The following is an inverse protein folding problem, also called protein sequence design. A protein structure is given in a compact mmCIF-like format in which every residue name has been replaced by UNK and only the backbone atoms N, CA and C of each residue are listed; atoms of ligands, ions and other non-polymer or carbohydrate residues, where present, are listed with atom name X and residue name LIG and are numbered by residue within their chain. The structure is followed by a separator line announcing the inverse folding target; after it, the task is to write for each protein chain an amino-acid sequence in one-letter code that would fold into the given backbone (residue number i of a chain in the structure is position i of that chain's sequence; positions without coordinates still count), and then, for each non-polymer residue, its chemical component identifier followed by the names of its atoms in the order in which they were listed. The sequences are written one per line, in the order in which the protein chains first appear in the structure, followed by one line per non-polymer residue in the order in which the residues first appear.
data_IF_192097567839
#
_entry.id   IF_192097567839
#
_cell.length_a   1.000
_cell.length_b   1.000
_cell.length_c   1.000
_cell.angle_alpha   90.00
_cell.angle_beta   90.00
_cell.angle_gamma   90.00
#
_symmetry.space_group_name_H-M   'P 1'
#
loop_
_entity.id
_entity.type
_entity.pdbx_description
1 polymer ?
#
# COMPACT_ATOMS: atom_id res chain seq x y z
N UNK A 1 -9.94 23.29 9.05
CA UNK A 1 -10.84 22.58 10.07
C UNK A 1 -11.16 21.60 8.21
N UNK A 2 -10.92 20.35 9.02
CA UNK A 2 -11.53 19.52 7.76
C UNK A 2 -12.73 19.35 7.54
N UNK A 3 -13.49 19.66 6.49
CA UNK A 3 -14.82 19.86 6.25
C UNK A 3 -15.53 18.32 6.20
N UNK A 4 -14.71 17.35 6.19
CA UNK A 4 -15.44 16.23 6.39
C UNK A 4 -15.97 15.80 4.59
N UNK A 5 -15.13 16.20 4.16
CA UNK A 5 -15.49 15.86 2.60
C UNK A 5 -14.37 15.23 1.82
N UNK A 6 -15.02 14.34 0.80
CA UNK A 6 -13.85 13.75 0.32
C UNK A 6 -14.23 13.46 -1.61
N UNK A 7 -13.12 14.04 -2.36
CA UNK A 7 -13.43 13.87 -4.11
C UNK A 7 -13.61 12.30 -4.29
N UNK A 8 -14.55 12.11 -5.10
CA UNK A 8 -14.21 10.46 -5.32
C UNK A 8 -14.39 10.56 -6.67
N UNK A 9 -12.51 9.69 -7.47
CA UNK A 9 -12.11 9.65 -8.45
C UNK A 9 -13.06 9.16 -9.28
N UNK A 10 -13.91 7.76 -8.82
CA UNK A 10 -14.18 6.40 -9.36
C UNK A 10 -15.93 7.05 -10.01
N UNK A 11 -16.22 8.33 -9.74
CA UNK A 11 -17.66 8.95 -9.74
C UNK A 11 -17.73 10.21 -10.20
N UNK A 12 -17.77 10.69 -11.09
CA UNK A 12 -17.96 12.08 -11.64
C UNK A 12 -16.76 12.59 -11.39
N UNK A 13 -16.41 12.43 -10.12
CA UNK A 13 -15.51 13.30 -9.09
C UNK A 13 -16.41 14.07 -8.14
N UNK A 14 -17.36 13.53 -8.25
CA UNK A 14 -18.23 14.14 -7.01
C UNK A 14 -17.88 14.17 -5.90
N UNK A 15 -18.18 15.18 -4.83
CA UNK A 15 -17.82 15.09 -3.46
C UNK A 15 -19.07 14.49 -2.53
N UNK A 16 -17.95 13.82 -1.49
CA UNK A 16 -18.74 13.01 -0.39
C UNK A 16 -18.99 13.24 0.48
N UNK A 17 -19.62 13.28 1.97
CA UNK A 17 -19.18 13.28 3.34
C UNK A 17 -18.74 12.38 3.37
N UNK A 18 -17.66 12.58 4.67
CA UNK A 18 -16.32 11.50 4.87
C UNK A 18 -16.04 12.25 5.85
N UNK A 19 -16.17 11.47 7.19
CA UNK A 19 -16.45 12.09 8.65
C UNK A 19 -15.14 11.19 9.47
N UNK A 20 -13.69 11.69 9.34
CA UNK A 20 -12.54 10.97 9.46
C UNK A 20 -12.25 11.33 11.24
N UNK A 21 -13.37 12.26 11.70
CA UNK A 21 -12.82 12.37 13.33
C UNK A 21 -14.25 11.49 13.78
N UNK A 22 -15.47 10.85 13.22
CA UNK A 22 -16.34 10.00 13.71
C UNK A 22 -15.70 8.64 13.49
N UNK A 23 -14.62 8.46 12.34
CA UNK A 23 -13.98 7.31 12.53
C UNK A 23 -13.04 7.11 13.32
N UNK A 24 -11.84 7.92 13.71
CA UNK A 24 -11.06 8.48 14.63
C UNK A 24 -11.38 7.86 15.99
N UNK A 25 -12.73 8.59 16.97
CA UNK A 25 -13.16 8.35 17.85
C UNK A 25 -13.89 7.30 18.16
N UNK A 26 -14.44 6.59 17.27
CA UNK A 26 -14.68 5.21 16.99
C UNK A 26 -14.13 4.42 17.43
N UNK A 27 -13.09 4.69 16.96
CA UNK A 27 -11.48 3.10 17.22
C UNK A 27 -11.10 3.80 18.35
N UNK A 28 -10.90 5.14 18.76
CA UNK A 28 -10.40 5.12 20.21
C UNK A 28 -11.21 4.64 21.34
N UNK A 29 -12.54 4.39 21.45
CA UNK A 29 -13.61 4.48 22.32
C UNK A 29 -14.19 2.84 22.47
N UNK A 30 -13.89 2.28 21.16
CA UNK A 30 -14.22 1.14 21.24
C UNK A 30 -13.49 0.17 21.11
N UNK A 31 -11.90 0.12 20.70
CA UNK A 31 -11.09 -0.81 20.41
C UNK A 31 -9.77 -0.45 21.38
N UNK A 32 -9.26 -1.46 22.03
CA UNK A 32 -8.12 -1.19 22.63
C UNK A 32 -6.85 -1.64 22.39
N UNK A 33 -6.66 -2.44 20.91
CA UNK A 33 -5.80 -3.83 20.82
C UNK A 33 -5.72 -3.05 18.71
N UNK A 34 -6.29 -2.08 18.28
CA UNK A 34 -6.40 -1.70 17.38
C UNK A 34 -5.63 -0.24 16.83
N UNK A 35 -4.53 -0.76 15.67
CA UNK A 35 -4.04 0.73 15.65
C UNK A 35 -4.70 1.76 13.59
N UNK A 36 -5.20 2.81 14.08
CA UNK A 36 -6.17 3.63 13.33
C UNK A 36 -4.80 4.20 12.00
N UNK A 37 -5.31 3.83 11.21
CA UNK A 37 -4.06 4.32 9.72
C UNK A 37 -4.66 5.15 8.48
N UNK A 38 -4.68 6.47 8.75
CA UNK A 38 -5.19 7.63 8.09
C UNK A 38 -4.27 8.29 7.30
N UNK A 39 -4.78 8.70 5.90
CA UNK A 39 -4.01 9.39 4.99
C UNK A 39 -3.49 10.92 5.31
N UNK A 40 -2.34 11.32 4.93
CA UNK A 40 -1.77 12.60 4.49
C UNK A 40 -2.33 13.24 3.17
N UNK A 41 -2.41 14.01 2.37
CA UNK A 41 -2.79 14.75 1.20
C UNK A 41 -1.65 15.58 1.15
N UNK A 42 -0.88 14.79 -0.15
CA UNK A 42 0.00 15.50 -1.07
C UNK A 42 -0.64 15.65 -2.41
N UNK A 43 -1.37 15.51 -3.04
CA UNK A 43 -2.13 15.51 -4.41
C UNK A 43 -1.77 17.23 -4.81
N UNK A 44 -2.41 17.82 -3.25
CA UNK A 44 -1.97 19.50 -3.13
C UNK A 44 -3.12 20.24 -3.48
N UNK A 45 -4.53 19.38 -3.35
CA UNK A 45 -6.30 20.12 -3.41
C UNK A 45 -6.77 18.84 -2.73
N UNK A 46 -7.98 19.77 -2.40
CA UNK A 46 -9.02 18.96 -1.47
C UNK A 46 -10.23 19.20 -1.54
N UNK A 47 -11.46 18.42 -2.01
CA UNK A 47 -12.65 18.66 -1.48
C UNK A 47 -13.08 20.14 -0.70
N UNK A 48 -13.99 21.00 -1.16
CA UNK A 48 -13.78 22.36 -0.93
C UNK A 48 -15.58 22.45 -0.55
N UNK A 49 -16.39 21.85 -1.30
CA UNK A 49 -17.85 21.72 -1.00
C UNK A 49 -18.52 20.59 -2.26
N UNK A 50 -19.57 20.21 -2.08
CA UNK A 50 -20.79 19.49 -2.97
C UNK A 50 -21.35 19.88 -3.41
N UNK A 51 -21.46 21.61 -3.64
CA UNK A 51 -22.90 22.18 -4.45
C UNK A 51 -22.52 22.18 -5.65
N UNK A 52 -21.34 21.80 -6.70
CA UNK A 52 -20.93 21.57 -7.50
C UNK A 52 -20.62 20.37 -8.41
N UNK A 53 -21.53 19.01 -7.46
CA UNK A 53 -21.32 17.75 -8.01
C UNK A 53 -22.14 17.56 -9.06
N UNK A 54 -21.74 16.58 -10.26
CA UNK A 54 -22.25 16.44 -11.20
C UNK A 54 -24.46 15.37 -10.68
N UNK A 55 -25.19 16.10 -11.06
CA UNK A 55 -26.50 15.76 -11.44
C UNK A 55 -26.57 14.21 -12.23
N UNK A 56 -25.95 13.26 -11.53
CA UNK A 56 -26.04 11.63 -11.84
C UNK A 56 -27.69 11.19 -11.83
N UNK A 57 -28.35 11.85 -10.99
CA UNK A 57 -29.30 11.09 -10.99
C UNK A 57 -30.51 11.75 -12.06
N UNK A 58 -30.12 13.39 -11.99
CA UNK A 58 -30.86 13.93 -13.05
C UNK A 58 -30.35 13.59 -14.90
N UNK A 59 -29.14 12.86 -15.14
CA UNK A 59 -28.24 12.54 -15.69
C UNK A 59 -28.77 10.99 -16.59
N UNK A 60 -28.97 10.20 -15.57
CA UNK A 60 -29.45 8.33 -15.40
C UNK A 60 -29.66 7.97 -14.47
N UNK A 61 -30.42 8.54 -13.50
CA UNK A 61 -30.82 7.50 -12.14
C UNK A 61 -29.77 7.43 -11.64
N UNK A 62 -28.55 7.78 -11.43
CA UNK A 62 -27.40 7.01 -10.59
C UNK A 62 -27.09 5.52 -10.92
N UNK A 63 -27.23 5.42 -12.17
CA UNK A 63 -27.30 4.06 -13.25
C UNK A 63 -25.52 3.65 -13.55
N UNK A 64 -25.38 2.84 -12.95
CA UNK A 64 -23.46 2.77 -13.92
C UNK A 64 -24.05 2.94 -15.33
N UNK A 65 -22.84 3.47 -15.77
CA UNK A 65 -22.20 3.49 -17.52
C UNK A 65 -20.35 3.70 -17.70
N UNK A 66 -20.24 3.55 -18.36
CA UNK A 66 -19.24 3.41 -19.15
C UNK A 66 -18.40 4.91 -18.83
N UNK A 67 -19.38 5.65 -18.52
CA UNK A 67 -18.79 7.27 -18.51
C UNK A 67 -18.60 8.01 -17.00
N UNK A 68 -18.88 6.92 -16.23
CA UNK A 68 -18.44 6.96 -14.46
C UNK A 68 -17.11 7.78 -14.42
N UNK A 69 -16.02 7.90 -14.98
CA UNK A 69 -14.87 8.46 -14.39
C UNK A 69 -14.05 8.97 -15.51
N UNK A 70 -15.71 10.12 -15.96
CA UNK A 70 -15.55 11.61 -16.70
C UNK A 70 -15.18 12.62 -15.69
N UNK A 71 -14.95 13.70 -15.96
CA UNK A 71 -14.42 14.84 -14.87
C UNK A 71 -15.46 15.49 -15.25
N UNK A 72 -16.73 15.39 -14.55
CA UNK A 72 -18.10 16.19 -14.73
C UNK A 72 -18.27 17.43 -13.19
N UNK A 73 -18.04 16.72 -12.25
CA UNK A 73 -17.67 17.98 -10.92
C UNK A 73 -17.33 19.11 -11.21
N UNK A 74 -18.00 20.56 -11.17
CA UNK A 74 -17.73 21.85 -11.29
C UNK A 74 -18.53 22.11 -13.11
N UNK A 75 -19.41 21.47 -13.65
CA UNK A 75 -20.18 22.24 -14.19
C UNK A 75 -19.67 21.07 -15.90
N UNK A 76 -19.38 20.17 -15.95
CA UNK A 76 -18.89 19.61 -16.77
C UNK A 76 -19.74 18.68 -17.45
N UNK A 77 -19.84 18.89 -19.04
CA UNK A 77 -20.59 18.58 -20.35
C UNK A 77 -20.34 16.33 -20.86
N UNK A 78 -21.31 15.55 -19.88
CA UNK A 78 -20.81 14.01 -19.91
C UNK A 78 -20.58 14.12 -22.13
N UNK A 79 -19.77 13.32 -22.05
CA UNK A 79 -19.82 12.54 -23.47
C UNK A 79 -20.67 11.76 -23.18
N UNK A 80 -21.57 11.37 -24.18
CA UNK A 80 -22.71 10.44 -24.15
C UNK A 80 -22.35 8.88 -24.33
N UNK A 81 -21.14 9.02 -25.35
CA UNK A 81 -20.70 7.67 -26.17
C UNK A 81 -19.51 6.58 -24.81
N UNK A 82 -19.94 7.56 -23.66
CA UNK A 82 -19.00 7.21 -22.43
C UNK A 82 -17.31 7.21 -22.71
N UNK A 83 -16.46 6.10 -21.84
CA UNK A 83 -15.29 6.78 -21.61
C UNK A 83 -14.72 7.65 -20.75
N UNK A 84 -13.77 7.94 -20.69
CA UNK A 84 -13.51 8.72 -19.37
C UNK A 84 -13.71 10.42 -20.06
N UNK A 85 -13.03 10.69 -20.84
CA UNK A 85 -13.02 11.70 -21.52
C UNK A 85 -14.76 12.39 -21.41
N UNK A 86 -14.31 13.90 -20.65
CA UNK A 86 -16.27 14.35 -20.99
C UNK A 86 -16.28 15.18 -22.23
N UNK A 87 -16.93 16.11 -22.83
CA UNK A 87 -16.92 17.00 -23.57
C UNK A 87 -16.50 18.08 -23.52
N UNK A 88 -16.97 18.64 -22.23
CA UNK A 88 -16.28 19.40 -21.29
C UNK A 88 -16.12 19.14 -20.06
N UNK A 89 -14.67 18.91 -19.34
CA UNK A 89 -14.33 18.94 -17.75
C UNK A 89 -14.93 20.10 -17.18
N UNK A 90 -15.16 19.20 -15.80
CA UNK A 90 -15.66 20.45 -14.78
C UNK A 90 -14.50 21.19 -14.29
N UNK A 91 -15.06 22.61 -13.73
CA UNK A 91 -14.15 23.56 -13.41
C UNK A 91 -13.73 23.22 -11.49
N UNK A 92 -12.52 22.55 -11.43
CA UNK A 92 -12.08 21.90 -10.13
C UNK A 92 -11.87 23.35 -9.18
N UNK A 93 -12.21 24.40 -9.22
CA UNK A 93 -11.79 25.30 -8.57
C UNK A 93 -13.56 25.52 -7.92
N UNK A 94 -14.38 25.10 -8.40
CA UNK A 94 -15.59 24.83 -8.01
C UNK A 94 -15.86 24.51 -6.61
N UNK A 95 -15.48 23.10 -6.55
CA UNK A 95 -15.43 21.82 -5.48
C UNK A 95 -14.40 21.46 -4.96
N UNK A 96 -13.31 22.04 -5.10
CA UNK A 96 -12.16 21.57 -4.48
C UNK A 96 -11.45 22.99 -3.94
N UNK A 97 -10.10 22.69 -3.25
CA UNK A 97 -9.35 24.35 -2.58
C UNK A 97 -7.74 23.86 -2.53
N UNK A 98 -6.95 24.22 -2.66
CA UNK A 98 -5.40 24.50 -2.50
C UNK A 98 -5.16 23.31 -0.81
N UNK A 99 -4.57 22.86 -1.01
CA UNK A 99 -4.37 22.19 -0.02
C UNK A 99 -2.85 21.55 0.47
N UNK A 100 -1.93 23.16 1.27
CA UNK A 100 -0.21 22.58 0.86
C UNK A 100 -0.26 22.16 2.40
N UNK A 101 0.83 21.37 2.77
CA UNK A 101 1.28 20.94 4.01
C UNK A 101 1.15 21.00 5.37
N UNK A 102 1.11 22.75 5.65
CA UNK A 102 0.40 22.37 6.70
C UNK A 102 -1.18 22.32 7.11
N UNK A 103 -2.14 22.02 6.20
CA UNK A 103 -3.25 22.02 6.32
C UNK A 103 -3.76 20.34 6.49
N UNK A 104 -2.90 19.80 5.79
CA UNK A 104 -2.73 18.14 6.20
C UNK A 104 -2.21 18.16 7.55
N UNK A 105 -1.12 18.44 7.57
CA UNK A 105 -0.75 17.83 9.04
C UNK A 105 -1.76 19.05 10.75
N UNK A 106 -2.38 19.80 9.68
CA UNK A 106 -3.46 20.76 10.92
C UNK A 106 -4.20 19.21 11.76
N UNK A 107 -4.75 18.49 10.98
CA UNK A 107 -5.32 17.22 11.67
C UNK A 107 -4.45 16.67 12.82
N UNK A 108 -3.48 16.95 13.15
CA UNK A 108 -2.41 16.03 14.05
C UNK A 108 -3.01 17.29 15.48
N UNK A 109 -3.13 18.53 14.92
CA UNK A 109 -3.36 19.59 16.62
C UNK A 109 -4.65 19.49 16.86
N UNK A 110 -5.86 19.19 15.51
CA UNK A 110 -7.30 19.10 15.92
C UNK A 110 -7.32 17.68 16.84
N UNK A 111 -6.97 16.37 16.44
CA UNK A 111 -6.74 15.24 17.30
C UNK A 111 -6.20 15.55 18.30
N UNK A 112 -4.81 15.83 18.51
CA UNK A 112 -3.89 15.47 19.58
C UNK A 112 -3.65 16.62 20.55
N UNK A 113 -3.95 17.73 19.86
CA UNK A 113 -3.32 18.89 20.34
C UNK A 113 -4.05 19.28 21.90
N UNK A 114 -3.69 20.47 22.51
CA UNK A 114 -4.47 21.02 23.91
C UNK A 114 -5.74 20.90 24.21
N UNK A 115 -6.32 21.11 22.54
CA UNK A 115 -7.99 21.68 22.53
C UNK A 115 -8.39 20.85 21.34
N UNK A 116 -7.47 19.82 20.86
CA UNK A 116 -8.50 18.88 20.23
C UNK A 116 -9.44 18.35 20.95
N UNK A 117 -9.49 16.91 19.85
CA UNK A 117 -10.43 15.95 20.30
C UNK A 117 -10.08 15.27 21.37
N UNK A 118 -8.65 15.04 21.92
CA UNK A 118 -8.42 14.23 23.35
C UNK A 118 -8.04 13.12 22.54
N UNK A 119 -8.11 12.54 21.47
CA UNK A 119 -7.66 10.98 21.05
C UNK A 119 -6.43 10.40 21.28
N UNK A 120 -6.19 9.33 21.81
CA UNK A 120 -4.65 9.05 22.42
C UNK A 120 -3.77 8.24 21.11
N UNK A 121 -3.02 9.56 20.49
CA UNK A 121 -2.56 9.33 19.37
C UNK A 121 -1.18 8.17 19.29
N UNK A 122 -0.78 7.35 20.38
CA UNK A 122 -0.82 6.25 20.14
C UNK A 122 -1.24 5.21 19.71
N UNK A 123 -2.35 5.53 19.38
CA UNK A 123 -3.54 4.46 18.34
C UNK A 123 -3.46 5.20 17.14
N UNK A 124 -2.94 6.41 16.92
CA UNK A 124 -2.92 6.40 15.27
C UNK A 124 -1.31 7.10 15.19
N UNK A 125 -0.48 5.56 15.27
CA UNK A 125 0.82 6.11 15.01
C UNK A 125 1.35 6.20 13.39
N UNK A 126 0.17 5.06 12.72
CA UNK A 126 0.63 4.98 10.86
C UNK A 126 -0.32 6.04 10.25
N UNK A 127 0.70 6.54 9.59
CA UNK A 127 0.00 7.35 8.73
C UNK A 127 0.56 7.69 7.28
N UNK A 128 -0.58 7.38 6.08
CA UNK A 128 0.37 6.96 4.68
C UNK A 128 0.57 8.48 3.96
N UNK A 129 1.78 8.43 3.07
CA UNK A 129 1.51 9.81 2.45
C UNK A 129 1.17 10.02 1.62
N UNK A 130 0.01 9.84 0.90
CA UNK A 130 -1.35 9.83 0.31
C UNK A 130 -1.34 8.39 -0.60
N UNK A 131 -1.64 8.23 -1.54
CA UNK A 131 -2.59 6.46 -2.01
C UNK A 131 -1.79 6.84 -3.84
N UNK A 132 -1.30 5.87 -4.05
CA UNK A 132 -1.12 5.55 -5.38
C UNK A 132 -0.33 6.69 -6.16
N UNK A 133 0.81 7.56 -5.72
CA UNK A 133 1.30 8.86 -6.00
C UNK A 133 1.74 8.81 -7.41
N UNK A 134 2.08 8.06 -7.98
CA UNK A 134 2.30 7.31 -8.94
C UNK A 134 1.65 7.20 -10.27
N UNK A 135 -0.03 7.32 -9.81
CA UNK A 135 -1.01 7.23 -10.88
C UNK A 135 -1.97 8.30 -10.77
N UNK A 136 -1.71 9.22 -9.73
CA UNK A 136 -2.89 10.37 -9.72
C UNK A 136 -2.94 11.26 -11.16
N UNK A 137 -2.22 10.81 -12.21
CA UNK A 137 -2.45 11.68 -13.72
C UNK A 137 -3.53 10.74 -14.05
N UNK A 138 -4.03 8.61 -13.79
CA UNK A 138 -5.32 8.36 -14.01
C UNK A 138 -6.44 9.13 -12.64
N UNK A 139 -6.02 8.23 -11.70
CA UNK A 139 -6.72 7.87 -10.95
C UNK A 139 -7.40 9.60 -10.52
N UNK A 140 -6.79 10.40 -10.46
CA UNK A 140 -6.77 12.32 -9.73
C UNK A 140 -6.87 12.92 -11.26
N UNK A 141 -6.90 12.53 -12.32
CA UNK A 141 -6.56 13.74 -13.27
C UNK A 141 -6.92 15.08 -13.49
N UNK A 142 -8.29 14.93 -12.93
CA UNK A 142 -9.34 15.97 -12.65
C UNK A 142 -8.24 16.99 -12.01
N UNK A 143 -7.30 17.05 -11.33
CA UNK A 143 -6.52 17.83 -10.43
C UNK A 143 -4.83 17.46 -10.85
N UNK A 144 -4.75 16.51 -11.36
CA UNK A 144 -3.09 15.79 -11.83
C UNK A 144 -2.78 15.54 -13.07
N UNK A 145 -3.57 16.18 -14.22
CA UNK A 145 -3.73 15.52 -15.15
C UNK A 145 -2.30 15.10 -15.92
N UNK A 146 -1.55 15.57 -15.41
CA UNK A 146 -0.10 15.36 -15.61
C UNK A 146 0.83 15.04 -14.50
N UNK A 147 1.41 14.03 -14.24
CA UNK A 147 2.16 13.98 -13.08
C UNK A 147 3.40 14.73 -12.94
N UNK A 148 3.54 15.53 -11.98
CA UNK A 148 4.80 15.84 -11.70
C UNK A 148 6.02 15.28 -11.36
N UNK A 149 7.04 16.02 -12.06
CA UNK A 149 8.38 15.02 -11.50
C UNK A 149 8.51 14.03 -10.29
N UNK A 150 9.44 13.17 -10.25
CA UNK A 150 9.75 12.66 -9.52
C UNK A 150 10.46 13.30 -8.16
N UNK A 151 11.64 14.13 -8.81
CA UNK A 151 12.13 14.71 -7.86
C UNK A 151 11.13 16.03 -7.60
N UNK A 152 9.93 16.22 -7.88
CA UNK A 152 9.02 17.38 -7.63
C UNK A 152 7.77 16.71 -6.17
N UNK A 153 7.58 15.63 -6.39
CA UNK A 153 6.85 14.55 -5.76
C UNK A 153 7.77 14.82 -4.47
N UNK A 154 9.16 14.16 -4.47
CA UNK A 154 9.71 13.44 -3.18
C UNK A 154 10.11 15.20 -2.59
N UNK A 155 9.95 16.47 -2.77
CA UNK A 155 10.14 17.39 -2.68
C UNK A 155 8.51 17.72 -1.50
N UNK A 156 7.55 17.81 -1.91
CA UNK A 156 6.48 17.88 -1.50
C UNK A 156 6.59 16.70 -0.04
N UNK A 157 6.58 15.52 -0.70
CA UNK A 157 6.58 14.30 0.67
C UNK A 157 7.77 14.87 1.67
N UNK A 158 8.89 15.10 1.38
CA UNK A 158 9.54 15.64 2.57
C UNK A 158 8.91 16.79 3.09
N UNK A 159 8.89 17.96 2.86
CA UNK A 159 7.88 19.23 3.06
C UNK A 159 6.76 18.75 4.12
N UNK A 160 6.12 17.90 3.90
CA UNK A 160 5.04 17.41 4.66
C UNK A 160 5.18 16.55 5.59
N UNK A 161 6.16 15.37 5.32
CA UNK A 161 7.02 14.65 6.70
C UNK A 161 7.66 15.40 7.79
N UNK A 162 8.53 16.57 7.15
CA UNK A 162 9.19 16.92 8.64
C UNK A 162 8.12 17.83 9.18
N UNK A 163 7.05 18.61 8.78
CA UNK A 163 5.96 19.60 9.33
C UNK A 163 5.08 18.34 10.34
N UNK A 164 4.96 17.19 10.07
CA UNK A 164 3.99 15.68 10.50
C UNK A 164 5.19 15.36 11.69
N UNK A 165 6.22 15.10 11.52
CA UNK A 165 7.35 14.68 12.78
C UNK A 165 7.53 16.13 13.89
N UNK A 166 7.56 17.20 13.24
CA UNK A 166 7.47 18.51 14.28
C UNK A 166 6.37 18.38 15.38
N UNK A 167 5.31 17.79 14.63
CA UNK A 167 3.99 17.75 15.71
C UNK A 167 3.70 16.48 16.42
N UNK A 168 4.19 15.79 15.40
CA UNK A 168 3.90 14.06 16.32
C UNK A 168 5.43 13.32 16.39
N UNK A 169 6.50 13.50 16.56
CA UNK A 169 7.36 12.94 16.61
C UNK A 169 7.85 11.34 16.78
N UNK A 170 7.02 10.91 17.33
CA UNK A 170 6.57 9.21 17.05
C UNK A 170 6.03 8.86 16.25
N UNK A 171 5.10 10.09 15.26
CA UNK A 171 4.22 9.38 13.81
C UNK A 171 5.43 8.17 13.01
N UNK A 172 4.64 7.39 12.15
CA UNK A 172 5.04 6.42 11.59
C UNK A 172 4.79 7.03 9.95
N UNK A 173 5.58 7.47 9.17
CA UNK A 173 4.95 7.92 7.59
C UNK A 173 5.20 6.26 7.21
N UNK A 174 4.32 6.12 6.33
CA UNK A 174 4.02 5.09 5.51
C UNK A 174 3.72 5.37 4.23
N UNK A 175 5.24 5.17 2.95
CA UNK A 175 5.47 5.65 1.67
C UNK A 175 6.18 5.71 0.61
N UNK A 176 6.26 5.60 -0.44
CA UNK A 176 5.52 6.30 -1.08
C UNK A 176 4.31 5.78 -1.76
N UNK A 177 3.96 4.74 -1.35
CA UNK A 177 2.36 3.81 -1.46
C UNK A 177 2.43 3.75 -3.08
N UNK A 178 3.06 2.74 -3.47
CA UNK A 178 3.34 2.57 -4.87
C UNK A 178 2.76 2.09 -5.19
N UNK A 179 1.98 2.25 -6.62
CA UNK A 179 0.30 1.75 -6.97
C UNK A 179 0.54 0.06 -7.53
N UNK A 180 1.98 -0.70 -8.06
CA UNK A 180 2.02 -1.90 -8.87
C UNK A 180 3.14 -1.91 -8.96
N UNK A 181 3.51 -2.88 -9.07
CA UNK A 181 4.96 -3.66 -9.61
C UNK A 181 5.62 -2.85 -10.59
N UNK A 182 4.79 -2.13 -11.79
CA UNK A 182 5.20 -1.65 -13.18
C UNK A 182 5.60 -0.05 -12.13
N UNK A 183 5.21 0.85 -11.44
CA UNK A 183 5.51 1.48 -10.64
C UNK A 183 6.27 1.43 -9.43
N UNK A 184 6.70 0.29 -9.24
CA UNK A 184 7.49 0.18 -7.91
C UNK A 184 9.01 0.62 -8.78
N UNK A 185 9.31 0.22 -9.91
CA UNK A 185 10.28 0.91 -10.83
C UNK A 185 9.98 1.74 -11.73
N UNK A 186 9.18 2.61 -11.97
CA UNK A 186 9.06 3.54 -12.91
C UNK A 186 7.76 4.66 -12.31
N UNK A 187 8.66 6.18 -12.20
CA UNK A 187 7.31 7.12 -12.14
C UNK A 187 7.49 7.71 -13.63
N UNK A 188 6.16 7.49 -14.00
CA UNK A 188 5.50 8.07 -15.20
C UNK A 188 6.37 7.37 -16.39
N UNK A 189 6.17 8.12 -16.92
CA UNK A 189 7.82 8.31 -18.49
C UNK A 189 9.38 9.07 -17.98
N UNK A 190 9.38 9.63 -17.07
CA UNK A 190 10.40 10.29 -16.82
C UNK A 190 12.04 8.31 -16.79
N UNK A 191 12.74 9.09 -17.15
CA UNK A 191 14.06 8.57 -16.76
C UNK A 191 15.02 9.16 -15.54
N UNK A 192 15.13 8.59 -14.08
CA UNK A 192 15.69 8.83 -13.16
C UNK A 192 16.91 8.75 -13.46
N UNK A 193 17.98 9.80 -13.73
CA UNK A 193 19.13 9.41 -14.21
C UNK A 193 19.88 10.76 -12.82
N UNK A 194 21.14 10.18 -12.24
CA UNK A 194 21.63 10.85 -11.01
C UNK A 194 23.09 10.73 -11.04
N UNK A 195 24.36 11.61 -12.18
CA UNK A 195 25.33 11.10 -11.97
C UNK A 195 25.64 10.23 -13.54
N UNK A 196 25.04 10.24 -14.24
CA UNK A 196 25.15 8.88 -15.36
C UNK A 196 24.62 7.59 -14.38
N UNK A 197 24.37 7.57 -13.50
CA UNK A 197 23.25 6.41 -13.13
C UNK A 197 22.07 6.33 -13.11
N UNK A 198 21.58 5.18 -13.57
CA UNK A 198 19.70 5.26 -13.77
C UNK A 198 19.53 4.43 -11.89
N UNK A 199 18.26 4.99 -11.77
CA UNK A 199 17.38 5.08 -10.23
C UNK A 199 15.93 4.45 -10.84
N UNK A 200 15.46 2.78 -10.27
CA UNK A 200 14.34 2.52 -10.84
C UNK A 200 13.86 3.73 -9.14
N UNK A 201 11.70 3.58 -9.69
CA UNK A 201 11.50 5.02 -8.71
C UNK A 201 11.55 4.90 -7.18
N UNK A 202 11.60 3.61 -7.25
CA UNK A 202 11.69 3.25 -5.59
C UNK A 202 12.50 3.45 -4.81
N UNK A 203 14.38 2.97 -5.63
CA UNK A 203 15.24 3.04 -5.58
C UNK A 203 15.89 5.15 -4.85
N UNK A 204 14.91 5.31 -6.18
CA UNK A 204 15.53 6.49 -6.33
C UNK A 204 14.71 7.50 -4.69
N UNK A 205 13.33 7.05 -4.33
CA UNK A 205 12.82 7.56 -3.35
C UNK A 205 13.49 7.58 -2.15
N UNK A 206 13.67 6.21 -2.01
CA UNK A 206 14.74 5.94 -0.95
C UNK A 206 15.86 7.08 -0.52
N UNK A 207 16.67 6.94 -1.93
CA UNK A 207 17.77 7.65 -1.87
C UNK A 207 17.61 8.91 -1.18
N UNK A 208 16.59 9.89 -1.76
CA UNK A 208 16.07 11.17 -1.86
C UNK A 208 16.07 11.11 0.01
N UNK A 209 14.55 10.17 0.38
CA UNK A 209 14.60 10.03 1.80
C UNK A 209 16.07 9.97 2.70
N UNK A 210 17.01 9.41 2.68
CA UNK A 210 18.02 8.97 3.47
C UNK A 210 19.17 10.56 3.54
N UNK A 211 19.21 11.15 2.09
CA UNK A 211 20.06 12.07 1.73
C UNK A 211 19.59 13.35 2.68
N UNK A 212 18.09 13.64 3.06
CA UNK A 212 17.41 14.52 3.83
C UNK A 212 17.82 14.35 5.37
N UNK A 213 17.06 12.80 5.72
CA UNK A 213 17.80 12.54 6.59
C UNK A 213 19.10 12.49 7.11
N UNK A 214 20.40 12.55 6.23
CA UNK A 214 21.24 12.60 6.80
C UNK A 214 21.89 14.13 7.45
N UNK A 215 20.68 15.26 6.05
CA UNK A 215 21.23 16.51 5.81
C UNK A 215 20.56 17.23 6.99
N UNK A 216 19.50 16.93 7.82
CA UNK A 216 18.43 17.68 8.59
C UNK A 216 18.54 16.72 9.83
N UNK A 217 19.00 16.02 9.90
CA UNK A 217 18.53 14.68 11.48
C UNK A 217 17.18 14.36 11.07
N UNK A 218 16.30 14.70 10.71
CA UNK A 218 14.91 14.53 10.65
C UNK A 218 14.36 12.62 10.18
N UNK A 219 14.01 12.09 10.92
CA UNK A 219 13.31 10.61 10.02
C UNK A 219 12.16 11.21 8.91
N UNK A 220 12.18 10.83 7.81
CA UNK A 220 10.85 11.49 7.00
C UNK A 220 10.24 10.36 6.60
N UNK A 221 10.78 8.84 6.42
CA UNK A 221 10.59 7.59 6.06
C UNK A 221 10.69 7.01 7.34
N UNK A 222 9.09 5.99 7.60
CA UNK A 222 9.64 5.33 8.40
C UNK A 222 8.77 3.71 8.41
N UNK A 223 8.20 3.77 7.34
CA UNK A 223 7.59 2.36 6.69
C UNK A 223 7.74 2.36 5.30
N UNK A 224 8.55 1.46 4.85
CA UNK A 224 8.27 1.63 3.11
C UNK A 224 7.37 0.73 2.64
N UNK A 225 6.00 1.03 1.70
CA UNK A 225 4.89 0.96 1.59
C UNK A 225 4.95 1.01 0.25
N UNK A 226 4.35 -0.25 -0.41
CA UNK A 226 3.68 -0.32 -1.77
C UNK A 226 2.59 -1.49 -1.55
N UNK A 227 1.87 -1.33 -2.74
CA UNK A 227 0.75 -1.53 -3.45
C UNK A 227 0.75 -3.14 -4.02
N UNK A 228 -0.01 -4.40 -3.94
CA UNK A 228 0.47 -4.71 -4.98
C UNK A 228 -1.04 -6.01 -5.70
N UNK A 229 -1.16 -5.89 -6.62
CA UNK A 229 -2.32 -6.92 -7.08
C UNK A 229 -1.55 -7.48 -8.24
N UNK A 230 -1.17 -8.73 -8.11
CA UNK A 230 -0.14 -9.55 -9.00
C UNK A 230 -0.97 -10.01 -9.80
N UNK A 231 -0.51 -9.56 -11.41
CA UNK A 231 -1.11 -10.10 -12.91
C UNK A 231 0.45 -11.55 -12.84
N UNK A 232 -0.49 -12.67 -13.01
CA UNK A 232 0.33 -13.91 -13.37
C UNK A 232 0.45 -14.25 -14.71
N UNK A 233 0.01 -12.99 -15.65
CA UNK A 233 0.32 -13.32 -17.32
C UNK A 233 -0.41 -14.45 -17.68
N UNK A 234 -1.49 -14.57 -17.44
CA UNK A 234 -2.06 -15.94 -18.59
C UNK A 234 -4.12 -15.39 -18.40
N UNK A 235 -4.42 -15.90 -19.51
CA UNK A 235 -5.95 -15.64 -20.17
C UNK A 235 -6.86 -16.96 -19.30
N UNK A 236 -6.15 -17.72 -18.26
CA UNK A 236 -7.20 -18.83 -18.09
C UNK A 236 -6.53 -19.36 -16.15
N UNK A 237 -7.09 -19.40 -15.39
CA UNK A 237 -6.64 -20.70 -14.07
C UNK A 237 -5.35 -20.10 -13.82
N UNK A 238 -4.70 -19.08 -13.40
CA UNK A 238 -3.46 -18.58 -12.63
C UNK A 238 -3.41 -19.56 -11.41
N UNK A 239 -4.42 -20.01 -10.92
CA UNK A 239 -4.26 -20.39 -9.45
C UNK A 239 -2.76 -21.15 -8.94
N UNK A 240 -2.41 -22.08 -9.58
CA UNK A 240 -0.96 -22.46 -8.88
C UNK A 240 -0.37 -21.63 -9.09
N UNK A 241 0.27 -20.23 -9.73
CA UNK A 241 0.60 -19.38 -9.58
C UNK A 241 0.80 -17.91 -8.75
N UNK A 242 -0.64 -18.64 -8.18
CA UNK A 242 -1.08 -17.60 -7.27
C UNK A 242 -0.58 -17.88 -5.72
N UNK A 243 -0.64 -19.52 -6.20
CA UNK A 243 -0.32 -20.22 -4.56
C UNK A 243 1.46 -19.69 -4.06
N UNK A 244 1.83 -19.38 -5.20
CA UNK A 244 3.30 -19.20 -5.24
C UNK A 244 3.42 -17.77 -5.33
N UNK A 245 2.56 -16.71 -4.81
CA UNK A 245 2.74 -15.34 -5.21
C UNK A 245 3.22 -14.57 -3.84
N UNK A 246 3.63 -15.37 -2.81
CA UNK A 246 4.40 -14.71 -1.44
C UNK A 246 5.58 -14.85 -1.66
N UNK A 247 6.15 -15.70 -2.87
CA UNK A 247 7.36 -15.96 -3.20
C UNK A 247 7.90 -14.43 -3.53
N UNK A 248 7.49 -13.85 -4.40
CA UNK A 248 7.89 -12.37 -5.12
C UNK A 248 8.26 -11.64 -4.37
N UNK A 249 7.91 -11.62 -2.56
CA UNK A 249 8.93 -10.69 -1.72
C UNK A 249 10.35 -11.09 -1.68
N UNK A 250 10.79 -12.18 -1.11
CA UNK A 250 12.15 -12.28 -0.72
C UNK A 250 12.51 -13.50 -1.68
N UNK A 251 12.00 -14.16 -2.48
CA UNK A 251 12.59 -15.46 -3.10
C UNK A 251 13.11 -15.04 -4.11
N UNK A 252 14.92 -15.04 -4.00
CA UNK A 252 15.73 -14.46 -4.85
C UNK A 252 15.85 -15.55 -6.59
N UNK A 253 15.21 -16.51 -5.88
CA UNK A 253 15.44 -17.96 -7.05
C UNK A 253 13.58 -18.07 -7.92
N UNK A 254 13.03 -16.87 -7.50
CA UNK A 254 11.63 -17.21 -8.03
C UNK A 254 11.55 -16.32 -9.37
N UNK A 255 10.95 -17.13 -10.35
CA UNK A 255 10.80 -16.48 -11.83
C UNK A 255 9.23 -16.34 -11.62
N UNK A 256 9.06 -14.55 -11.49
CA UNK A 256 7.55 -14.44 -11.50
C UNK A 256 7.07 -14.15 -12.78
N UNK A 257 6.23 -14.79 -13.61
CA UNK A 257 5.47 -14.72 -14.68
C UNK A 257 4.69 -13.37 -14.73
N UNK A 258 4.70 -12.36 -14.10
CA UNK A 258 4.09 -11.32 -13.62
C UNK A 258 5.05 -10.03 -14.09
N UNK A 259 6.32 -10.37 -14.35
CA UNK A 259 7.81 -9.52 -14.57
C UNK A 259 7.22 -8.18 -15.31
N UNK A 260 7.03 -7.40 -15.25
CA UNK A 260 7.21 -5.86 -16.35
C UNK A 260 7.81 -4.97 -16.22
N UNK A 261 7.58 -4.05 -14.99
CA UNK A 261 8.15 -3.17 -14.90
C UNK A 261 9.66 -3.36 -13.94
N UNK A 262 10.09 -4.70 -13.98
CA UNK A 262 11.74 -4.64 -13.47
C UNK A 262 11.95 -4.82 -14.36
N UNK A 263 11.97 -5.21 -15.75
CA UNK A 263 12.77 -5.00 -16.92
C UNK A 263 13.60 -3.80 -17.14
N UNK A 264 13.20 -2.55 -16.23
CA UNK A 264 13.25 -1.78 -16.40
C UNK A 264 14.57 -1.12 -15.25
N UNK A 265 14.84 -2.31 -14.62
CA UNK A 265 15.19 -1.77 -13.42
C UNK A 265 16.93 -1.45 -13.53
N UNK A 266 17.49 -2.08 -14.54
CA UNK A 266 18.93 -1.71 -14.87
C UNK A 266 19.13 -0.53 -15.48
N UNK A 267 17.74 0.11 -16.28
CA UNK A 267 17.89 1.31 -17.26
C UNK A 267 18.03 0.46 -18.57
N UNK A 268 16.88 0.45 -19.15
CA UNK A 268 16.77 -0.07 -20.51
C UNK A 268 15.59 -0.60 -20.38
N UNK A 269 15.23 -2.16 -20.98
CA UNK A 269 14.51 -2.81 -21.46
C UNK A 269 15.18 -4.11 -21.16
N UNK A 270 15.26 -4.87 -20.52
CA UNK A 270 15.84 -6.44 -20.02
C UNK A 270 14.64 -7.60 -19.29
N UNK A 271 13.87 -8.20 -20.42
CA UNK A 271 13.48 -9.07 -20.36
C UNK A 271 13.39 -10.15 -19.52
N UNK A 272 14.91 -10.56 -18.92
CA UNK A 272 15.71 -11.37 -19.07
C UNK A 272 15.50 -11.42 -17.45
N UNK A 273 15.15 -10.03 -16.71
CA UNK A 273 14.60 -9.97 -15.66
C UNK A 273 13.30 -10.41 -14.77
N UNK A 274 13.22 -11.74 -14.32
CA UNK A 274 12.46 -12.46 -13.97
C UNK A 274 12.14 -12.45 -12.43
N UNK A 275 13.00 -11.72 -11.74
CA UNK A 275 13.25 -12.27 -9.83
C UNK A 275 12.96 -10.76 -9.53
N UNK A 276 11.95 -10.37 -8.80
CA UNK A 276 11.12 -9.76 -8.34
C UNK A 276 12.12 -9.34 -6.89
N UNK A 277 12.06 -10.69 -5.69
CA UNK A 277 12.52 -10.17 -4.26
C UNK A 277 12.34 -8.92 -3.97
N UNK A 278 10.97 -8.18 -3.99
CA UNK A 278 10.81 -6.93 -4.08
C UNK A 278 11.18 -6.04 -2.54
N UNK A 279 10.87 -6.84 -1.90
CA UNK A 279 10.72 -6.97 -0.49
C UNK A 279 12.37 -6.66 0.30
N UNK A 280 13.32 -8.14 -0.09
CA UNK A 280 14.29 -8.38 -0.17
C UNK A 280 15.35 -6.83 -0.78
N UNK A 281 14.41 -6.34 -1.95
CA UNK A 281 15.54 -5.64 -2.75
C UNK A 281 15.52 -3.93 -2.13
N UNK A 282 14.06 -3.87 -1.69
CA UNK A 282 13.90 -2.71 -0.83
C UNK A 282 14.98 -2.98 0.24
N UNK A 283 14.58 -3.32 0.91
CA UNK A 283 16.02 -4.07 2.36
C UNK A 283 16.99 -3.84 2.13
N UNK A 284 17.75 -4.05 0.40
CA UNK A 284 19.09 -3.98 0.12
C UNK A 284 19.64 -2.47 -0.07
N UNK A 285 18.25 -1.94 -0.56
CA UNK A 285 17.98 -0.40 -0.86
C UNK A 285 18.81 0.54 0.49
N UNK A 286 17.71 0.42 1.40
CA UNK A 286 17.64 0.75 2.52
C UNK A 286 18.84 1.15 3.08
N UNK A 287 19.18 -0.90 3.22
CA UNK A 287 20.69 -0.72 3.76
C UNK A 287 21.84 -0.08 3.14
N UNK A 288 21.72 0.34 2.19
CA UNK A 288 22.75 1.02 0.59
C UNK A 288 22.52 2.87 1.68
N UNK A 289 21.64 3.25 1.41
CA UNK A 289 21.63 4.10 1.63
C UNK A 289 21.51 5.07 3.37
N UNK A 290 20.74 3.79 4.24
CA UNK A 290 20.61 4.58 5.58
C UNK A 290 21.38 4.12 6.29
N UNK A 291 22.02 2.71 5.98
CA UNK A 291 22.92 2.02 6.55
C UNK A 291 22.24 0.57 7.47
N UNK A 292 22.93 -0.47 7.82
CA UNK A 292 21.75 -1.99 8.72
C UNK A 292 21.25 -1.10 9.70
N UNK A 293 20.31 -1.76 10.37
CA UNK A 293 19.44 -1.56 11.39
C UNK A 293 18.87 -0.30 11.63
N UNK A 294 18.93 0.61 10.31
CA UNK A 294 18.02 1.51 9.92
C UNK A 294 16.69 1.49 10.42
N UNK A 295 16.21 0.98 10.45
CA UNK A 295 14.62 0.81 11.51
C UNK A 295 13.47 0.92 10.92
N UNK A 296 13.41 1.05 9.78
CA UNK A 296 12.72 1.50 8.40
C UNK A 296 11.87 0.03 7.93
N UNK A 297 10.31 -0.02 8.27
CA UNK A 297 9.42 -1.37 8.59
C UNK A 297 9.13 -1.38 6.74
N UNK A 298 8.51 -2.43 6.47
CA UNK A 298 7.97 -2.73 5.11
C UNK A 298 6.41 -2.97 5.50
N UNK A 299 6.05 -2.38 4.04
CA UNK A 299 4.29 -2.59 4.16
C UNK A 299 3.73 -2.59 2.97
N UNK A 300 2.84 -3.24 3.13
CA UNK A 300 2.14 -3.68 1.85
C UNK A 300 0.23 -3.49 2.17
N UNK A 301 0.06 -1.64 2.12
CA UNK A 301 -1.03 -1.28 2.32
C UNK A 301 -1.90 -2.08 1.70
N UNK A 302 -1.75 -2.31 0.74
CA UNK A 302 -2.82 -2.65 -0.55
C UNK A 302 -2.57 -4.02 -1.01
N UNK A 303 -3.49 -4.96 -1.14
CA UNK A 303 -3.14 -6.46 -1.70
C UNK A 303 -4.55 -7.52 -1.97
N UNK A 304 -4.49 -7.74 -3.34
CA UNK A 304 -5.37 -8.82 -3.90
C UNK A 304 -4.44 -10.17 -4.40
N UNK A 305 -5.52 -10.92 -3.93
CA UNK A 305 -4.65 -12.58 -4.24
C UNK A 305 -4.87 -12.53 -6.26
N UNK A 306 -5.46 -11.91 -6.78
CA UNK A 306 -5.87 -12.07 -7.82
C UNK A 306 -5.85 -12.75 -9.26
N UNK A 307 -6.44 -14.21 -8.05
CA UNK A 307 -6.52 -15.25 -8.91
C UNK A 307 -8.42 -15.68 -9.42
N UNK A 308 -8.86 -15.48 -10.84
CA UNK A 308 -9.55 -15.81 -11.22
C UNK A 308 -10.81 -16.54 -10.92
N UNK A 309 -10.22 -18.05 -10.20
CA UNK A 309 -10.95 -18.75 -9.91
C UNK A 309 -10.63 -19.50 -8.26
N UNK A 310 -10.67 -18.70 -7.54
CA UNK A 310 -10.64 -19.13 -6.42
C UNK A 310 -11.47 -19.78 -5.40
N UNK A 311 -11.54 -20.31 -4.72
CA UNK A 311 -12.60 -21.13 -3.14
C UNK A 311 -11.87 -20.56 -2.51
N UNK A 312 -12.70 -20.62 -1.16
CA UNK A 312 -12.62 -20.28 -0.25
C UNK A 312 -11.16 -21.21 0.30
N UNK A 313 -10.91 -22.18 0.42
CA UNK A 313 -10.02 -22.96 0.24
C UNK A 313 -8.60 -22.50 -0.24
N UNK A 314 -8.73 -22.07 -1.58
CA UNK A 314 -7.44 -21.85 -2.74
C UNK A 314 -7.24 -20.16 -1.77
N UNK A 315 -7.50 -19.32 -1.50
CA UNK A 315 -8.36 -18.01 -0.94
C UNK A 315 -7.12 -18.16 0.62
N UNK A 316 -7.60 -19.21 1.63
CA UNK A 316 -6.76 -19.11 2.94
C UNK A 316 -5.39 -20.06 2.71
N UNK A 317 -5.13 -20.74 1.97
CA UNK A 317 -3.46 -21.19 1.54
C UNK A 317 -2.66 -20.09 0.73
N UNK A 318 -3.32 -19.50 0.06
CA UNK A 318 -2.82 -17.71 -0.48
C UNK A 318 -2.13 -16.89 0.76
N UNK A 319 -3.76 -16.79 1.39
CA UNK A 319 -3.37 -15.77 2.53
C UNK A 319 -2.63 -16.24 3.64
N UNK A 320 -2.64 -17.65 3.95
CA UNK A 320 -1.50 -17.88 5.15
C UNK A 320 -0.19 -18.22 4.50
N UNK A 321 0.29 -18.50 3.64
CA UNK A 321 1.55 -18.25 2.89
C UNK A 321 1.87 -17.05 3.05
N UNK A 322 1.15 -16.13 2.53
CA UNK A 322 1.59 -14.72 2.38
C UNK A 322 1.89 -14.13 4.04
N UNK A 323 0.78 -14.43 5.19
CA UNK A 323 1.09 -14.25 6.68
C UNK A 323 2.69 -14.61 6.71
N UNK A 324 2.43 -15.89 6.92
CA UNK A 324 3.78 -16.44 7.34
C UNK A 324 4.87 -15.93 6.42
N UNK A 325 5.21 -15.82 5.80
CA UNK A 325 6.58 -14.98 4.77
C UNK A 325 6.76 -13.86 5.25
N UNK A 326 5.87 -13.09 5.84
CA UNK A 326 5.85 -11.90 5.95
C UNK A 326 5.93 -11.75 7.76
N UNK A 327 5.50 -12.43 8.42
CA UNK A 327 5.68 -12.54 9.77
C UNK A 327 7.29 -12.94 9.93
N UNK A 328 7.97 -14.26 9.27
CA UNK A 328 9.35 -14.53 9.34
C UNK A 328 10.15 -13.82 8.83
N UNK A 329 9.72 -12.62 8.26
CA UNK A 329 10.51 -11.65 7.68
C UNK A 329 10.43 -10.05 8.04
N UNK A 330 9.46 -9.95 9.28
CA UNK A 330 9.57 -8.99 9.90
C UNK A 330 8.71 -7.47 9.06
N UNK A 331 7.75 -8.17 8.52
CA UNK A 331 6.86 -7.10 7.50
C UNK A 331 5.79 -6.36 8.76
N UNK A 332 5.81 -4.90 8.61
CA UNK A 332 5.39 -4.38 9.91
C UNK A 332 4.29 -4.22 9.46
N UNK A 333 3.27 -3.77 8.40
CA UNK A 333 2.51 -3.56 7.92
C UNK A 333 1.84 -4.27 6.34
N UNK A 334 0.57 -5.09 6.68
CA UNK A 334 0.09 -5.82 5.19
C UNK A 334 -1.53 -5.82 6.08
N UNK A 335 -1.93 -5.32 4.56
CA UNK A 335 -3.45 -5.03 4.80
C UNK A 335 -4.05 -5.19 3.19
N UNK A 336 -5.42 -6.71 3.06
CA UNK A 336 -5.78 -6.91 1.97
C UNK A 336 -6.64 -5.81 1.45
N UNK A 337 -6.92 -5.48 0.55
CA UNK A 337 -7.75 -4.26 -0.08
C UNK A 337 -9.04 -4.87 0.02
N UNK A 338 -9.40 -5.78 -0.58
CA UNK A 338 -10.57 -6.84 -0.36
C UNK A 338 -10.72 -8.12 1.31
N UNK A 339 -11.91 -8.50 1.13
CA UNK A 339 -11.88 -10.01 2.14
C UNK A 339 -12.28 -10.79 1.58
N UNK A 340 -12.32 -12.36 1.40
CA UNK A 340 -12.98 -13.49 1.14
C UNK A 340 -12.81 -14.34 2.26
N UNK A 341 -13.75 -15.20 2.51
CA UNK A 341 -14.06 -16.17 3.38
C UNK A 341 -13.08 -17.11 3.42
N UNK A 342 -11.69 -17.42 3.01
CA UNK A 342 -10.89 -18.36 3.17
C UNK A 342 -9.62 -17.23 4.01
N UNK A 343 -9.77 -15.95 3.48
CA UNK A 343 -9.19 -15.14 4.73
C UNK A 343 -9.00 -14.91 5.97
N UNK A 344 -10.77 -14.53 6.28
CA UNK A 344 -10.88 -14.75 7.71
C UNK A 344 -10.84 -15.70 8.25
N UNK A 345 -10.84 -17.11 7.79
CA UNK A 345 -10.73 -18.05 8.60
C UNK A 345 -9.42 -18.08 9.11
N UNK A 346 -8.18 -17.69 8.17
CA UNK A 346 -6.43 -18.19 8.42
C UNK A 346 -6.44 -17.18 9.30
N UNK A 347 -7.24 -15.70 8.96
CA UNK A 347 -6.82 -14.40 10.24
C UNK A 347 -6.82 -15.03 11.58
N UNK A 348 -7.80 -15.82 11.55
CA UNK A 348 -8.33 -16.03 12.99
C UNK A 348 -7.32 -16.89 13.49
N UNK A 349 -6.94 -18.21 12.20
CA UNK A 349 -6.76 -19.10 12.94
C UNK A 349 -4.59 -18.91 13.51
N UNK A 350 -4.11 -17.84 12.25
CA UNK A 350 -3.17 -16.98 12.83
C UNK A 350 -3.28 -16.08 14.35
N UNK A 351 -3.96 -15.63 14.51
CA UNK A 351 -4.41 -14.40 15.66
C UNK A 351 -4.35 -15.08 16.73
N UNK A 352 -5.00 -16.37 16.37
CA UNK A 352 -5.75 -17.14 18.20
C UNK A 352 -4.30 -17.82 18.56
N UNK A 353 -3.51 -18.44 17.03
CA UNK A 353 -2.47 -19.26 17.52
C UNK A 353 -0.98 -19.17 17.69
N UNK A 354 -0.78 -18.07 16.61
CA UNK A 354 0.52 -17.55 16.54
C UNK A 354 1.30 -16.60 18.01
N UNK A 355 2.43 -17.15 18.28
CA UNK A 355 3.01 -16.17 19.14
C UNK A 355 4.02 -15.23 18.63
N UNK A 356 3.87 -14.35 19.95
CA UNK A 356 4.97 -13.15 19.30
C UNK A 356 6.59 -13.72 19.21
N UNK A 357 7.26 -14.37 18.69
CA UNK A 357 8.47 -14.77 17.88
C UNK A 357 8.18 -15.68 16.90
N UNK A 358 8.43 -15.50 16.31
CA UNK A 358 8.59 -16.01 14.58
C UNK A 358 9.92 -16.68 14.75
N UNK A 359 10.08 -18.10 14.72
CA UNK A 359 11.58 -18.58 14.54
C UNK A 359 11.55 -19.68 13.26
N UNK A 360 12.85 -19.54 12.57
CA UNK A 360 13.18 -20.43 11.38
C UNK A 360 12.31 -21.80 11.34
N UNK A 361 12.19 -22.00 10.19
CA UNK A 361 11.38 -23.10 9.60
C UNK A 361 12.07 -23.62 8.17
N UNK A 362 12.09 -24.83 8.07
CA UNK A 362 12.98 -25.32 6.70
C UNK A 362 12.40 -25.94 6.22
N UNK A 363 11.42 -26.20 4.86
CA UNK A 363 10.60 -27.53 4.55
C UNK A 363 11.47 -28.11 3.52
N UNK A 364 11.82 -29.82 3.37
CA UNK A 364 12.34 -30.31 2.16
C UNK A 364 11.82 -30.10 0.89
N UNK A 365 10.32 -29.50 1.22
CA UNK A 365 9.21 -29.50 -0.01
C UNK A 365 8.75 -28.12 -0.04
N UNK A 366 9.56 -27.27 0.02
CA UNK A 366 9.01 -25.66 0.27
C UNK A 366 8.25 -25.14 -0.79
N UNK A 367 8.40 -25.60 -2.35
CA UNK A 367 7.56 -24.94 -3.32
C UNK A 367 6.31 -25.58 -3.32
N UNK A 368 5.86 -26.67 -2.32
CA UNK A 368 4.27 -27.23 -1.99
C UNK A 368 4.11 -27.36 -0.56
N UNK A 369 4.81 -27.22 0.27
CA UNK A 369 4.43 -27.57 1.47
C UNK A 369 5.63 -26.27 2.46
N UNK A 370 4.77 -25.14 3.04
CA UNK A 370 5.96 -24.61 4.29
C UNK A 370 5.30 -24.22 5.40
N UNK A 371 6.06 -24.64 6.37
CA UNK A 371 5.98 -24.79 7.56
C UNK A 371 6.41 -23.00 8.03
N UNK A 372 5.39 -22.03 9.21
CA UNK A 372 5.76 -21.21 10.07
C UNK A 372 5.15 -21.67 11.43
N UNK A 373 6.53 -20.89 12.18
CA UNK A 373 6.93 -21.54 13.61
C UNK A 373 6.70 -20.25 14.52
N UNK A 374 5.89 -20.04 15.37
CA UNK A 374 6.22 -19.03 16.43
C UNK A 374 6.20 -19.41 17.77
N UNK A 375 6.90 -18.60 18.55
CA UNK A 375 7.27 -18.94 20.12
C UNK A 375 7.11 -17.88 21.12
N UNK A 376 6.19 -18.34 22.35
CA UNK A 376 5.79 -17.32 23.27
C UNK A 376 7.15 -16.98 23.92
N UNK A 377 7.35 -15.82 24.86
CA UNK A 377 8.46 -15.33 25.52
C UNK A 377 9.51 -16.33 26.41
N UNK A 378 9.13 -16.70 27.25
CA UNK A 378 9.33 -18.28 27.53
C UNK A 378 9.59 -19.00 27.18
N UNK A 379 9.72 -19.00 25.83
CA UNK A 379 9.83 -20.06 24.80
C UNK A 379 9.37 -21.66 25.68
N UNK A 380 8.68 -22.18 26.11
CA UNK A 380 7.65 -23.08 26.62
C UNK A 380 6.24 -23.19 26.33
N UNK A 381 6.11 -22.40 25.11
CA UNK A 381 4.72 -22.60 23.97
C UNK A 381 5.21 -22.38 22.26
N UNK A 382 5.20 -23.60 21.96
CA UNK A 382 5.21 -22.86 20.36
C UNK A 382 4.30 -23.85 19.77
N UNK A 383 4.28 -22.90 18.16
CA UNK A 383 3.00 -23.51 17.13
C UNK A 383 3.51 -23.04 16.31
N UNK A 384 3.66 -24.31 15.44
CA UNK A 384 3.74 -24.59 14.00
C UNK A 384 2.41 -24.76 13.07
N UNK A 385 2.69 -23.70 12.42
CA UNK A 385 1.58 -23.61 11.09
C UNK A 385 1.84 -23.93 10.14
N UNK A 386 0.93 -25.48 9.48
CA UNK A 386 1.74 -26.03 8.39
C UNK A 386 0.66 -25.72 7.10
N UNK A 387 1.43 -25.24 6.20
CA UNK A 387 0.48 -24.94 4.67
C UNK A 387 1.11 -25.89 3.81
N UNK A 388 -0.07 -26.69 3.37
CA UNK A 388 0.06 -27.29 1.93
C UNK A 388 -1.01 -26.83 0.96
N UNK A 389 0.02 -26.39 -0.01
CA UNK A 389 0.23 -25.66 -1.85
C UNK A 389 -0.01 -26.56 -2.81
N UNK A 390 -0.05 -28.02 -2.47
CA UNK A 390 -0.13 -29.22 -3.24
C UNK A 390 -1.86 -29.45 -3.85
N UNK A 391 -2.30 -28.84 -5.19
CA UNK A 391 -3.15 -28.95 -5.16
C UNK A 391 -4.02 -30.26 -5.85
N UNK A 392 -3.04 -31.81 -5.82
CA UNK A 392 -3.40 -32.79 -6.09
C UNK A 392 -3.60 -33.91 -5.17
N UNK A 393 -2.59 -33.56 -4.21
CA UNK A 393 -1.99 -34.68 -2.89
C UNK A 393 -1.75 -33.96 -2.00
N UNK A 394 -2.25 -35.56 -0.92
CA UNK A 394 -1.97 -35.05 0.78
C UNK A 394 -0.60 -35.24 0.96
N UNK A 395 0.24 -34.49 1.68
CA UNK A 395 1.50 -34.72 1.88
C UNK A 395 1.74 -35.02 3.61
N UNK A 396 2.51 -35.98 3.29
CA UNK A 396 2.72 -36.30 4.88
C UNK A 396 4.02 -35.95 5.41
N UNK A 397 4.07 -35.00 6.53
CA UNK A 397 4.50 -34.10 6.93
C UNK A 397 5.07 -34.73 8.11
N UNK A 398 6.75 -34.88 8.62
CA UNK A 398 7.57 -35.11 9.78
C UNK A 398 8.08 -33.65 10.39
N UNK A 399 7.84 -33.06 11.33
CA UNK A 399 8.09 -32.04 12.29
C UNK A 399 9.20 -32.51 12.77
N UNK A 400 10.13 -32.12 12.92
CA UNK A 400 11.23 -31.93 13.63
C UNK A 400 11.73 -30.78 14.25
N UNK A 401 11.47 -31.19 15.35
CA UNK A 401 11.86 -29.71 16.67
C UNK A 401 13.11 -29.98 17.30
N UNK A 402 14.37 -29.02 16.73
CA UNK A 402 15.50 -28.83 17.14
C UNK A 402 15.74 -27.60 18.84
N UNK A 403 16.06 -27.93 19.61
CA UNK A 403 16.34 -26.92 20.92
C UNK A 403 15.18 -26.29 21.26
N UNK A 404 14.02 -27.20 20.99
CA UNK A 404 12.52 -27.02 21.57
C UNK A 404 12.54 -28.43 22.84
N UNK A 405 12.07 -27.82 24.20
CA UNK A 405 11.82 -28.94 24.80
C UNK A 405 10.01 -29.32 26.05
#
# INVERSE_FOLDING_TARGET
MAKKLTVSPDWYNNVYSEDWDAKAQNLDNNYSNIQGMFAFQLLGRVASNNQHNFDDWGYNQSQYWSGVNQNLAGGGTPNPDGGSQALVDGDINLFTQPWPADSSVAILNHWFGVNGLGLNKNKFVYWNMDNEVDVWNGTHDYAMPTLISASAFVDRYIELAKKAKALYPGIKLCGPVATSEWQWYKWSNESIVINGKYYPWIEYFIKRCADEEKASGVRVLDVLDIHNYPWYNTNSNNTAAALQGHRIYYDTTYDFPGANGLYTSAGGWDASLTKEYIFKRINDWLTLYYGANNGIGLGLSEWGTMANNTTPNIESVIYASHLGTFANNGVELFSPWNWSVGMWETLHLFSKNAKKYSVSSVSSAENTVSAYTSINEAADSLTVIIVNRDMSSAQNVTVNLTGFR
#
